data_IF_176146024001
#
_entry.id   IF_176146024001
#
_cell.length_a   1.000
_cell.length_b   1.000
_cell.length_c   1.000
_cell.angle_alpha   90.00
_cell.angle_beta   90.00
_cell.angle_gamma   90.00
#
_symmetry.space_group_name_H-M   'P 1'
#
loop_
_entity.id
_entity.type
_entity.pdbx_description
1 polymer ?
#
# COMPACT_ATOMS: atom_id res chain seq x y z
N UNK A 1 21.10 8.84 8.30
CA UNK A 1 19.71 8.90 9.48
C UNK A 1 18.73 9.42 8.72
N UNK A 2 19.19 11.38 8.26
CA UNK A 2 18.37 11.62 7.97
C UNK A 2 17.43 11.80 6.02
N UNK A 3 18.24 10.82 5.78
CA UNK A 3 17.61 10.34 4.43
C UNK A 3 16.64 9.47 4.52
N UNK A 4 16.51 8.40 5.43
CA UNK A 4 15.82 7.35 5.79
C UNK A 4 14.58 7.29 6.32
N UNK A 5 15.15 8.82 7.53
CA UNK A 5 13.40 9.44 7.95
C UNK A 5 12.33 10.01 6.81
N UNK A 6 13.46 10.63 5.79
CA UNK A 6 12.81 11.59 4.40
C UNK A 6 11.56 10.17 3.94
N UNK A 7 12.36 9.07 3.53
CA UNK A 7 12.09 8.06 2.79
C UNK A 7 10.41 7.61 3.59
N UNK A 8 10.65 7.25 5.37
CA UNK A 8 9.38 6.87 5.73
C UNK A 8 8.33 7.84 5.87
N UNK A 9 8.56 9.02 5.85
CA UNK A 9 7.57 10.37 5.97
C UNK A 9 7.09 10.25 4.48
N UNK A 10 7.75 10.19 3.76
CA UNK A 10 7.21 10.34 2.02
C UNK A 10 6.14 8.76 1.97
N UNK A 11 6.74 7.70 2.44
CA UNK A 11 6.24 6.82 2.47
C UNK A 11 5.35 6.80 2.97
N UNK A 12 4.80 7.40 4.39
CA UNK A 12 3.29 7.10 5.33
C UNK A 12 2.55 8.46 4.21
N UNK A 13 2.96 9.80 3.79
CA UNK A 13 1.79 10.63 3.46
C UNK A 13 1.66 10.56 2.17
N UNK A 14 2.21 9.48 1.29
CA UNK A 14 2.25 9.27 0.20
C UNK A 14 0.37 8.79 -0.21
N UNK A 15 -0.05 7.60 0.64
CA UNK A 15 -1.31 6.84 0.37
C UNK A 15 -2.17 8.32 0.84
N UNK A 16 -2.33 9.02 1.70
CA UNK A 16 -2.79 10.66 2.27
C UNK A 16 -3.24 11.04 0.87
N UNK A 17 -1.73 11.73 0.68
CA UNK A 17 -2.36 12.69 -1.23
C UNK A 17 -2.82 11.97 -2.13
N UNK A 18 -2.44 10.35 -2.55
CA UNK A 18 -3.31 9.93 -3.21
C UNK A 18 -4.61 10.06 -2.83
N UNK A 19 -5.40 9.58 -1.78
CA UNK A 19 -6.82 8.90 -1.11
C UNK A 19 -7.37 10.42 -1.44
N UNK A 20 -6.40 11.68 -0.89
CA UNK A 20 -7.27 13.10 -1.09
C UNK A 20 -7.52 13.33 -2.55
N UNK A 21 -6.27 13.36 -3.21
CA UNK A 21 -6.45 13.42 -4.69
C UNK A 21 -7.60 13.04 -5.40
N UNK A 22 -7.94 11.24 -5.34
CA UNK A 22 -8.84 11.21 -6.28
C UNK A 22 -10.11 10.88 -5.10
N UNK A 23 -10.30 11.19 -3.96
CA UNK A 23 -11.66 11.96 -3.41
C UNK A 23 -11.81 12.95 -4.01
N UNK A 24 -11.04 14.03 -4.37
CA UNK A 24 -11.32 15.49 -4.94
C UNK A 24 -11.86 15.22 -6.70
N UNK A 25 -10.63 14.68 -7.39
CA UNK A 25 -10.63 14.70 -8.51
C UNK A 25 -11.64 13.67 -9.49
N UNK A 26 -11.80 12.18 -8.48
CA UNK A 26 -12.45 11.01 -8.86
C UNK A 26 -13.95 10.89 -8.12
N UNK A 27 -15.05 12.11 -7.86
CA UNK A 27 -16.20 11.68 -7.38
C UNK A 27 -16.98 10.78 -7.74
N UNK A 28 -17.03 10.29 -8.75
CA UNK A 28 -17.83 9.18 -9.50
C UNK A 28 -17.15 7.38 -8.80
N UNK A 29 -15.79 7.79 -8.32
CA UNK A 29 -15.10 6.47 -7.85
C UNK A 29 -16.17 5.66 -6.29
N UNK A 30 -16.41 4.58 -6.22
CA UNK A 30 -16.46 4.15 -4.89
C UNK A 30 -15.52 4.59 -3.78
N UNK A 31 -15.79 4.36 -2.64
CA UNK A 31 -15.18 4.22 -1.37
C UNK A 31 -13.83 3.27 -1.66
N UNK A 32 -14.36 2.33 -1.51
CA UNK A 32 -13.71 1.18 -1.84
C UNK A 32 -12.35 0.91 -3.00
N UNK A 33 -12.43 1.71 -4.21
CA UNK A 33 -11.94 1.80 -5.21
C UNK A 33 -10.86 2.68 -5.35
N UNK A 34 -11.01 3.68 -4.44
CA UNK A 34 -10.34 4.95 -3.72
C UNK A 34 -9.15 4.65 -3.17
N UNK A 35 -9.66 3.34 -1.92
CA UNK A 35 -8.57 2.77 -1.10
C UNK A 35 -7.90 2.17 -1.59
N UNK A 36 -8.24 1.28 -2.54
CA UNK A 36 -7.39 -0.23 -3.19
C UNK A 36 -6.51 0.69 -3.86
N UNK A 37 -6.79 1.45 -4.71
CA UNK A 37 -5.88 2.55 -5.60
C UNK A 37 -4.51 3.37 -5.05
N UNK A 38 -5.37 3.73 -3.79
CA UNK A 38 -4.53 4.49 -2.77
C UNK A 38 -3.06 3.49 -1.80
N UNK A 39 -3.69 2.71 -1.21
CA UNK A 39 -3.06 1.34 -0.39
C UNK A 39 -2.14 0.51 -1.56
N UNK A 40 -2.83 -0.05 -2.43
CA UNK A 40 -2.58 -1.37 -3.24
C UNK A 40 -1.01 -0.86 -4.19
N UNK A 41 -0.86 -0.32 -5.30
CA UNK A 41 0.12 -0.85 -6.13
C UNK A 41 1.43 -0.76 -5.54
N UNK A 42 1.78 -0.11 -4.46
CA UNK A 42 3.17 -0.29 -3.86
C UNK A 42 3.57 -1.56 -2.95
N UNK A 43 2.08 -2.07 -2.34
CA UNK A 43 2.45 -3.48 -1.68
C UNK A 43 2.47 -4.59 -2.53
N UNK A 44 1.63 -4.60 -3.54
CA UNK A 44 1.71 -5.51 -4.71
C UNK A 44 2.98 -5.30 -5.91
N UNK A 45 3.68 -4.16 -5.96
CA UNK A 45 5.18 -4.05 -6.92
C UNK A 45 6.06 -5.02 -5.76
N UNK A 46 6.02 -4.89 -4.53
CA UNK A 46 6.98 -5.21 -3.39
C UNK A 46 6.57 -6.47 -3.05
N UNK A 47 5.27 -7.36 -3.32
CA UNK A 47 4.97 -8.32 -3.02
C UNK A 47 5.27 -9.47 -4.35
N UNK A 48 6.03 -8.61 -5.67
CA UNK A 48 6.47 -9.86 -6.55
C UNK A 48 8.12 -9.74 -6.23
N UNK A 49 9.15 -9.48 -6.03
CA UNK A 49 9.94 -9.96 -5.69
C UNK A 49 10.44 -11.18 -4.55
N UNK A 50 9.44 -10.76 -3.86
CA UNK A 50 9.12 -11.86 -2.74
C UNK A 50 8.62 -12.87 -2.81
N UNK A 51 7.61 -13.14 -3.36
CA UNK A 51 7.09 -14.36 -4.32
C UNK A 51 8.15 -14.72 -5.16
N UNK A 52 8.55 -14.15 -5.85
CA UNK A 52 9.91 -14.28 -6.89
C UNK A 52 10.68 -15.68 -6.39
N UNK A 53 11.13 -14.81 -4.73
CA UNK A 53 12.27 -15.53 -3.84
C UNK A 53 12.08 -16.93 -3.66
N UNK A 54 10.25 -16.95 -3.06
CA UNK A 54 9.81 -17.84 -2.23
C UNK A 54 9.81 -19.17 -3.56
N UNK A 55 9.15 -18.75 -4.31
CA UNK A 55 9.22 -19.76 -5.59
C UNK A 55 10.15 -20.64 -5.73
N UNK A 56 11.14 -19.69 -6.26
CA UNK A 56 12.87 -20.23 -6.82
C UNK A 56 13.00 -21.08 -5.65
N UNK A 57 13.17 -20.28 -4.13
CA UNK A 57 13.69 -20.81 -3.56
C UNK A 57 13.00 -22.88 -3.53
N UNK A 58 11.54 -22.82 -3.56
CA UNK A 58 11.19 -23.73 -3.20
C UNK A 58 10.67 -24.98 -4.12
N UNK A 59 11.37 -24.24 -5.65
CA UNK A 59 11.72 -25.09 -6.79
C UNK A 59 13.55 -25.19 -6.71
N UNK A 60 14.33 -25.14 -6.19
CA UNK A 60 15.64 -24.76 -6.10
C UNK A 60 15.80 -26.61 -5.79
N UNK A 61 16.96 -27.38 -6.29
CA UNK A 61 16.86 -28.82 -5.46
C UNK A 61 17.98 -28.66 -4.59
N UNK A 62 17.31 -29.67 -3.43
CA UNK A 62 18.22 -29.06 -2.09
C UNK A 62 20.03 -29.09 -2.22
N UNK A 63 20.01 -29.99 -3.43
CA UNK A 63 21.74 -30.13 -3.68
C UNK A 63 22.20 -28.70 -3.87
N UNK A 64 21.44 -27.87 -4.35
CA UNK A 64 22.10 -26.63 -5.18
C UNK A 64 21.85 -25.98 -4.13
N UNK A 65 20.85 -25.48 -2.97
CA UNK A 65 20.57 -24.45 -2.60
C UNK A 65 21.42 -24.90 -1.11
N UNK A 66 21.30 -26.07 -0.59
CA UNK A 66 21.23 -26.24 1.20
C UNK A 66 20.11 -25.84 1.63
N UNK A 67 19.52 -27.14 2.34
CA UNK A 67 18.42 -27.03 3.25
C UNK A 67 18.00 -25.86 4.13
N UNK A 68 19.32 -25.16 4.71
CA UNK A 68 19.44 -24.14 5.48
C UNK A 68 19.40 -22.59 4.63
N UNK A 69 19.88 -22.63 3.53
CA UNK A 69 19.94 -21.29 3.02
C UNK A 69 18.30 -21.23 2.22
N UNK A 70 18.40 -22.27 1.42
CA UNK A 70 16.69 -22.18 1.34
C UNK A 70 15.47 -21.61 2.41
N UNK A 71 15.89 -22.44 3.41
CA UNK A 71 15.08 -22.39 4.69
C UNK A 71 14.87 -20.94 5.14
N UNK A 72 16.10 -19.88 4.72
CA UNK A 72 16.29 -18.82 5.28
C UNK A 72 15.93 -17.43 4.23
N UNK A 73 15.78 -18.10 3.04
CA UNK A 73 15.40 -17.26 1.49
C UNK A 73 13.69 -17.24 2.11
N UNK A 74 13.52 -18.59 2.16
CA UNK A 74 11.72 -18.57 2.00
C UNK A 74 11.19 -17.80 3.52
N UNK A 75 11.99 -17.74 4.77
CA UNK A 75 11.66 -17.02 6.08
C UNK A 75 11.59 -15.62 5.67
N UNK A 76 12.83 -14.98 5.13
CA UNK A 76 12.97 -13.36 4.38
C UNK A 76 12.07 -13.25 3.76
N UNK A 77 11.41 -13.90 2.43
CA UNK A 77 10.52 -13.48 1.71
C UNK A 77 9.19 -13.66 2.24
N UNK A 78 8.78 -14.45 3.54
CA UNK A 78 7.44 -14.30 4.22
C UNK A 78 7.03 -13.53 5.30
N UNK A 79 8.41 -13.31 5.48
CA UNK A 79 8.77 -12.35 6.52
C UNK A 79 8.11 -10.84 5.99
N UNK A 80 8.81 -10.61 4.53
CA UNK A 80 9.06 -9.45 3.71
C UNK A 80 7.58 -9.40 3.31
N UNK A 81 6.26 -10.42 2.85
CA UNK A 81 5.65 -10.33 2.14
C UNK A 81 4.38 -9.84 3.76
N UNK A 82 4.59 -10.28 4.92
CA UNK A 82 3.20 -9.72 6.48
C UNK A 82 4.12 -8.46 6.62
N UNK A 83 5.21 -7.75 6.12
CA UNK A 83 5.11 -6.38 6.46
C UNK A 83 4.39 -5.66 5.49
N UNK A 84 4.91 -5.92 3.98
CA UNK A 84 3.73 -5.58 3.20
C UNK A 84 2.73 -5.71 3.06
N UNK A 85 2.04 -6.30 4.09
CA UNK A 85 0.61 -6.66 4.45
C UNK A 85 0.35 -5.81 5.28
N UNK A 86 1.31 -5.54 6.21
CA UNK A 86 0.85 -4.62 7.29
C UNK A 86 0.89 -3.26 7.05
N UNK A 87 1.72 -3.14 5.94
CA UNK A 87 1.88 -1.62 5.36
C UNK A 87 0.64 -1.44 4.50
N UNK A 88 0.19 -2.33 3.72
CA UNK A 88 -1.41 -2.11 2.91
C UNK A 88 -2.14 -2.10 3.78
N UNK A 89 -2.75 -2.69 4.81
CA UNK A 89 -3.93 -2.28 5.72
C UNK A 89 -3.55 -0.82 6.61
N UNK A 90 -2.16 -0.78 7.31
CA UNK A 90 -2.17 0.99 7.19
C UNK A 90 -2.41 1.90 6.34
N UNK A 91 -2.17 1.54 4.83
CA UNK A 91 -2.41 2.50 4.48
C UNK A 91 -3.75 2.75 3.66
N UNK A 92 -4.60 1.53 3.84
CA UNK A 92 -6.01 1.78 3.42
C UNK A 92 -6.54 2.07 4.37
N UNK A 93 -6.28 1.59 5.77
CA UNK A 93 -7.39 2.81 6.79
C UNK A 93 -6.93 4.02 6.96
N UNK A 94 -5.40 4.74 6.36
CA UNK A 94 -5.41 5.92 6.47
C UNK A 94 -6.47 6.68 4.89
N UNK A 95 -5.88 5.59 3.96
CA UNK A 95 -7.02 6.39 2.85
C UNK A 95 -8.40 6.33 3.28
N UNK A 96 -8.99 5.35 4.39
CA UNK A 96 -10.48 4.97 4.29
C UNK A 96 -10.84 6.44 4.99
N UNK A 97 -9.92 6.70 6.06
CA UNK A 97 -10.28 7.93 6.82
C UNK A 97 -10.47 9.34 5.85
N UNK A 98 -9.36 9.28 5.32
CA UNK A 98 -8.87 10.52 3.84
C UNK A 98 -10.44 10.35 3.16
N UNK A 99 -10.90 9.77 2.56
CA UNK A 99 -11.62 9.45 1.69
C UNK A 99 -13.47 9.61 2.71
N UNK A 100 -13.32 9.35 3.64
CA UNK A 100 -14.14 9.35 4.43
C UNK A 100 -14.73 11.18 5.07
N UNK A 101 -13.01 11.59 5.41
CA UNK A 101 -13.55 12.85 5.89
C UNK A 101 -13.65 13.85 4.68
N UNK A 102 -12.91 14.07 3.48
CA UNK A 102 -13.44 14.46 2.12
C UNK A 102 -14.35 14.83 2.27
N UNK A 103 -14.89 13.43 1.69
CA UNK A 103 -16.67 13.17 1.38
C UNK A 103 -17.68 13.94 2.18
N UNK A 104 -17.66 13.59 3.69
CA UNK A 104 -18.38 14.28 4.83
C UNK A 104 -18.40 15.71 4.45
N UNK A 105 -17.04 15.96 3.90
CA UNK A 105 -17.02 17.91 4.22
C UNK A 105 -17.79 18.47 2.61
N UNK A 106 -17.52 17.40 1.57
CA UNK A 106 -18.90 17.97 0.78
C UNK A 106 -20.20 17.71 1.15
N UNK A 107 -20.68 16.68 1.73
CA UNK A 107 -22.10 16.45 2.21
C UNK A 107 -22.68 17.73 3.35
N UNK A 108 -21.94 17.92 3.73
CA UNK A 108 -21.94 19.00 4.72
C UNK A 108 -21.78 20.63 4.35
N UNK A 109 -21.91 20.31 3.25
CA UNK A 109 -21.64 21.83 2.59
C UNK A 109 -23.00 22.05 1.85
N UNK A 110 -24.01 22.19 2.49
CA UNK A 110 -24.96 22.81 1.42
C UNK A 110 -25.19 24.21 0.73
N UNK A 111 -25.03 23.79 -0.49
CA UNK A 111 -24.85 25.42 -0.92
C UNK A 111 -23.13 25.96 -1.29
N UNK A 112 -22.50 25.54 -2.05
CA UNK A 112 -21.46 26.53 -2.99
C UNK A 112 -21.82 26.48 -5.05
N UNK A 113 -23.25 26.86 -5.00
CA UNK A 113 -23.44 27.04 -6.04
C UNK A 113 -23.32 28.82 -5.97
N UNK A 114 -21.93 28.96 -5.67
CA UNK A 114 -21.68 30.17 -6.28
C UNK A 114 -20.35 30.19 -6.59
N UNK A 115 -20.50 30.51 -8.34
CA UNK A 115 -20.04 30.63 -9.26
C UNK A 115 -20.22 29.95 -10.34
N UNK A 116 -21.28 30.17 -11.02
CA UNK A 116 -21.45 29.75 -13.23
C UNK A 116 -21.14 28.21 -13.45
#
# INVERSE_FOLDING_TARGET
MMLALLFLMLGLAMPFALAWSFARFRPDWSKRKVVLWASGPIPAIGAVPCLFVIINAMTTPADNCGVDACGMAMAAGLAMLGLLAAIFVGWAILAFVTVTVVRRGRSGAPGMDVFK
#
